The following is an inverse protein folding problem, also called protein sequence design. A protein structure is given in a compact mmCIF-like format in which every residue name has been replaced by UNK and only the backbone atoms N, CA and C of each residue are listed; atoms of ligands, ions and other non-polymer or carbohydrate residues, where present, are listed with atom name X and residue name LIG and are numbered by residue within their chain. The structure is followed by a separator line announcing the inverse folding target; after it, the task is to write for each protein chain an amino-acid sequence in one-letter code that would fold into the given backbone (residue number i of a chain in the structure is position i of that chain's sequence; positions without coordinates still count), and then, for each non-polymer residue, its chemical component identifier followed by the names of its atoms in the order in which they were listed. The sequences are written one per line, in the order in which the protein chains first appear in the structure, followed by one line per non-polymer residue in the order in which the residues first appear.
data_IF_385615375565
#
_entry.id   IF_385615375565
#
_cell.length_a   1.000
_cell.length_b   1.000
_cell.length_c   1.000
_cell.angle_alpha   90.00
_cell.angle_beta   90.00
_cell.angle_gamma   90.00
#
_symmetry.space_group_name_H-M   'P 1'
#
loop_
_entity.id
_entity.type
_entity.pdbx_description
1 polymer ?
#
# COMPACT_ATOMS: atom_id res chain seq x y z
N UNK A 1 8.65 -12.49 10.03
CA UNK A 1 7.79 -12.12 9.08
C UNK A 1 8.32 -10.66 8.50
N UNK A 2 8.42 -10.68 7.31
CA UNK A 2 9.19 -9.23 6.72
C UNK A 2 8.14 -7.99 7.41
N UNK A 3 9.13 -6.65 7.44
CA UNK A 3 8.20 -5.78 8.03
C UNK A 3 7.32 -5.21 7.09
N UNK A 4 6.37 -4.89 7.72
CA UNK A 4 5.36 -4.04 7.00
C UNK A 4 4.87 -2.17 6.95
N UNK A 5 5.73 -2.07 5.47
CA UNK A 5 5.32 -0.55 6.01
C UNK A 5 4.15 -0.56 4.95
N UNK A 6 3.15 0.82 5.36
CA UNK A 6 1.63 1.38 4.80
C UNK A 6 1.81 2.51 3.64
N UNK A 7 1.62 2.20 2.62
CA UNK A 7 1.41 3.76 1.57
C UNK A 7 0.30 3.93 1.50
N UNK A 8 -0.18 4.91 2.62
CA UNK A 8 -1.40 5.26 2.21
C UNK A 8 -1.59 6.48 1.30
N UNK A 9 -2.47 6.05 0.50
CA UNK A 9 -3.01 6.72 -1.22
C UNK A 9 -4.40 7.48 -0.99
N UNK A 10 -4.70 7.06 -0.14
CA UNK A 10 -6.20 7.42 -0.10
C UNK A 10 -6.83 8.62 -0.03
N UNK A 11 -7.94 9.07 -0.78
CA UNK A 11 -8.67 10.83 -0.69
C UNK A 11 -9.70 10.97 -0.29
N UNK A 12 -10.78 11.85 0.66
CA UNK A 12 -11.24 12.62 0.71
C UNK A 12 -12.54 13.05 0.45
N UNK A 13 -11.56 13.40 -0.97
CA UNK A 13 -12.54 14.45 -2.14
C UNK A 13 -12.55 13.52 -3.59
N UNK A 14 -13.37 13.81 -4.63
CA UNK A 14 -12.75 13.62 -6.25
C UNK A 14 -11.39 14.46 -5.92
N UNK A 15 -10.69 13.65 -7.09
CA UNK A 15 -9.32 13.85 -7.50
C UNK A 15 -9.11 13.79 -9.18
N UNK A 16 -8.39 14.67 -9.70
CA UNK A 16 -7.68 14.65 -11.01
C UNK A 16 -6.60 13.62 -11.24
N UNK A 17 -6.60 13.28 -12.57
CA UNK A 17 -5.45 12.33 -13.14
C UNK A 17 -4.25 12.86 -12.57
N UNK A 18 -3.58 14.33 -12.87
CA UNK A 18 -2.66 14.79 -12.69
C UNK A 18 -1.94 15.34 -11.21
N UNK A 19 -3.13 15.24 -9.94
CA UNK A 19 -2.44 15.33 -8.76
C UNK A 19 -1.89 14.14 -8.28
N UNK A 20 -0.93 14.39 -7.33
CA UNK A 20 0.69 13.77 -7.18
C UNK A 20 -0.02 12.77 -5.99
N UNK A 21 0.59 11.59 -6.31
CA UNK A 21 0.63 10.94 -4.82
C UNK A 21 1.63 10.91 -3.99
N UNK A 22 1.29 10.50 -2.54
CA UNK A 22 1.79 11.18 -1.76
C UNK A 22 3.35 11.20 -1.59
N UNK A 23 4.57 11.42 -1.16
CA UNK A 23 5.85 10.88 -0.87
C UNK A 23 5.84 9.66 -0.44
N UNK A 24 6.95 8.74 -0.77
CA UNK A 24 7.36 7.65 -0.53
C UNK A 24 7.35 7.38 0.91
N UNK A 25 6.82 6.83 1.77
CA UNK A 25 7.85 6.19 3.18
C UNK A 25 9.05 6.09 2.96
N UNK A 26 9.52 5.52 4.16
CA UNK A 26 10.87 4.94 4.19
C UNK A 26 10.63 3.09 3.62
N UNK A 27 11.12 2.66 2.56
CA UNK A 27 11.31 1.46 2.05
C UNK A 27 12.48 0.59 2.97
N UNK A 28 12.66 0.33 4.02
CA UNK A 28 13.92 -0.74 4.56
C UNK A 28 13.94 -1.95 3.22
N UNK A 29 14.80 -2.42 2.79
CA UNK A 29 15.39 -3.14 1.97
C UNK A 29 14.98 -5.12 2.25
N UNK A 30 13.68 -4.97 1.49
CA UNK A 30 12.91 -6.75 1.65
C UNK A 30 11.36 -6.32 2.74
N UNK A 31 11.34 -5.43 3.22
CA UNK A 31 9.99 -5.26 3.67
C UNK A 31 9.13 -5.67 2.45
N UNK A 32 7.77 -5.62 2.77
CA UNK A 32 6.41 -5.44 1.91
C UNK A 32 6.29 -4.33 2.44
N UNK A 33 5.97 -3.60 1.26
CA UNK A 33 4.73 -2.53 0.89
C UNK A 33 3.40 -2.57 1.14
N UNK A 34 2.43 -2.03 1.48
CA UNK A 34 1.11 -2.10 1.89
C UNK A 34 0.65 -1.05 0.93
N UNK A 35 -0.16 -0.84 0.13
CA UNK A 35 -0.59 0.08 -0.49
C UNK A 35 -2.35 0.01 -0.33
N UNK A 36 -2.29 1.39 0.24
CA UNK A 36 -4.15 1.42 1.18
C UNK A 36 -4.61 2.76 1.18
N UNK A 37 -5.95 2.79 1.20
CA UNK A 37 -6.42 4.01 1.07
C UNK A 37 -7.73 4.11 0.13
N UNK A 38 -8.65 4.91 0.47
CA UNK A 38 -10.16 4.97 -0.70
C UNK A 38 -9.19 6.26 -2.22
N UNK A 39 -9.16 5.35 -2.98
CA UNK A 39 -8.65 5.64 -4.16
C UNK A 39 -9.23 5.24 -5.39
N UNK A 40 -8.90 6.12 -6.66
CA UNK A 40 -9.29 5.74 -8.10
C UNK A 40 -8.17 5.05 -8.08
N UNK A 41 -8.73 3.44 -8.99
CA UNK A 41 -8.14 2.30 -9.22
C UNK A 41 -6.52 2.52 -10.05
N UNK A 42 -6.84 4.25 -11.14
CA UNK A 42 -5.71 4.85 -11.99
C UNK A 42 -4.54 5.11 -10.66
N UNK A 43 -5.04 5.71 -9.60
CA UNK A 43 -4.42 5.88 -8.59
C UNK A 43 -3.27 4.84 -8.02
N UNK A 44 -4.25 3.91 -7.69
CA UNK A 44 -3.16 2.43 -7.13
C UNK A 44 -2.43 2.13 -8.08
N UNK A 45 -2.80 1.82 -9.85
CA UNK A 45 -1.71 1.66 -10.88
C UNK A 45 -0.71 2.88 -11.03
N UNK A 46 -0.64 3.69 -10.59
CA UNK A 46 0.43 4.77 -10.63
C UNK A 46 1.07 4.31 -8.82
N UNK A 47 0.66 4.42 -8.23
CA UNK A 47 1.56 3.68 -6.79
C UNK A 47 2.16 2.19 -7.18
N UNK A 48 1.58 1.60 -7.28
CA UNK A 48 1.87 0.45 -7.75
C UNK A 48 3.17 0.02 -8.73
N UNK A 49 3.39 0.97 -9.74
CA UNK A 49 4.38 1.65 -10.95
C UNK A 49 5.51 2.45 -10.16
N UNK A 50 5.03 2.63 -9.29
CA UNK A 50 6.29 3.64 -8.27
C UNK A 50 6.91 2.87 -7.42
N UNK A 51 6.49 1.70 -7.23
CA UNK A 51 6.90 0.95 -6.34
C UNK A 51 7.41 -0.37 -6.62
N UNK A 52 7.39 -0.49 -7.77
CA UNK A 52 7.81 -1.82 -8.59
C UNK A 52 9.27 -1.99 -8.58
N UNK A 53 10.11 -0.70 -9.00
CA UNK A 53 11.39 -0.57 -8.67
C UNK A 53 11.81 -0.44 -7.64
N UNK A 54 11.18 -0.78 -6.49
CA UNK A 54 11.48 -0.07 -4.86
C UNK A 54 12.83 -1.21 -4.52
N UNK A 55 12.62 -0.84 -3.23
CA UNK A 55 13.59 -2.18 -2.68
C UNK A 55 13.15 -2.82 -1.65
N UNK A 56 11.79 -2.69 -1.60
CA UNK A 56 11.00 -3.86 -0.98
C UNK A 56 11.05 -5.52 -1.91
N UNK A 57 10.92 -6.68 -0.40
CA UNK A 57 10.45 -7.39 -1.39
C UNK A 57 9.45 -8.03 -2.03
N UNK A 58 8.34 -7.47 -1.66
CA UNK A 58 7.06 -7.68 -2.83
C UNK A 58 6.11 -6.31 -1.82
N UNK A 59 5.11 -6.41 -2.91
CA UNK A 59 4.07 -5.15 -2.58
C UNK A 59 2.75 -5.57 -2.87
N UNK A 60 2.17 -5.26 -1.76
CA UNK A 60 1.11 -5.67 -1.71
C UNK A 60 -0.41 -4.58 -1.62
N UNK A 61 -1.29 -5.08 -1.89
CA UNK A 61 -3.07 -4.09 -2.02
C UNK A 61 -3.80 -4.78 -0.70
N UNK A 62 -4.30 -3.46 0.29
CA UNK A 62 -4.94 -3.95 1.23
C UNK A 62 -6.27 -4.33 1.01
N UNK A 63 -7.16 -5.10 0.80
CA UNK A 63 -8.15 -5.03 1.07
C UNK A 63 -8.90 -5.30 2.56
N UNK A 64 -10.36 -4.90 2.80
CA UNK A 64 -10.63 -4.99 4.25
C UNK A 64 -11.35 -6.17 4.69
N UNK A 65 -11.37 -7.02 3.58
CA UNK A 65 -11.98 -8.16 3.27
C UNK A 65 -10.97 -9.45 3.67
N UNK A 66 -10.21 -9.02 3.47
CA UNK A 66 -8.66 -9.95 3.04
C UNK A 66 -7.83 -9.62 3.89
N UNK A 67 -7.30 -8.81 4.46
CA UNK A 67 -6.00 -8.49 4.83
C UNK A 67 -5.14 -7.75 3.39
N UNK A 68 -3.65 -7.97 3.70
CA UNK A 68 -3.02 -7.18 2.35
C UNK A 68 -2.34 -8.39 1.37
N UNK A 69 -3.43 -7.83 0.49
CA UNK A 69 -2.86 -9.08 -0.54
C UNK A 69 -1.47 -8.64 -1.37
N UNK A 70 -0.41 -9.70 -1.63
CA UNK A 70 0.65 -9.52 -2.68
C UNK A 70 0.39 -9.93 -3.92
N UNK A 71 0.57 -8.51 -4.87
CA UNK A 71 0.40 -8.39 -5.98
C UNK A 71 1.62 -7.97 -7.19
N UNK A 72 2.53 -7.96 -6.45
CA UNK A 72 4.34 -8.22 -7.32
C UNK A 72 4.97 -8.70 -5.89
N UNK A 73 5.95 -9.55 -5.93
CA UNK A 73 6.97 -9.95 -5.49
C UNK A 73 8.32 -9.92 -6.04
N UNK A 74 9.42 -10.01 -5.60
CA UNK A 74 10.91 -9.86 -6.46
C UNK A 74 11.64 -10.74 -5.12
N UNK A 75 10.86 -11.96 -4.96
CA UNK A 75 11.20 -13.07 -3.94
C UNK A 75 10.85 -14.07 -3.59
N UNK A 76 11.04 -15.68 -4.07
CA UNK A 76 10.13 -16.70 -3.87
C UNK A 76 9.56 -16.74 -2.70
N UNK A 77 9.62 -16.38 -1.81
CA UNK A 77 9.35 -16.61 -0.30
C UNK A 77 7.45 -15.74 -0.24
N UNK A 78 7.55 -15.00 -1.05
CA UNK A 78 6.13 -13.95 -1.31
C UNK A 78 5.77 -14.33 -2.63
N UNK A 79 4.57 -14.61 -3.07
CA UNK A 79 4.06 -14.97 -4.52
C UNK A 79 2.79 -14.32 -4.60
N UNK A 80 2.79 -13.71 -6.05
CA UNK A 80 1.19 -13.02 -6.12
C UNK A 80 -0.32 -13.37 -5.82
N UNK A 81 -1.08 -13.22 -4.60
CA UNK A 81 -2.16 -13.80 -4.28
C UNK A 81 -2.42 -14.17 -2.81
N UNK A 82 -0.87 -14.53 -2.22
CA UNK A 82 -0.28 -14.44 -1.02
C UNK A 82 -1.16 -13.17 0.06
N UNK A 83 -2.07 -13.96 1.07
CA UNK A 83 -2.32 -13.13 2.06
C UNK A 83 -1.33 -12.58 3.51
N UNK A 84 -1.32 -11.47 3.58
CA UNK A 84 -0.22 -11.37 4.54
C UNK A 84 -1.52 -10.41 5.92
N UNK A 85 -1.46 -11.28 7.23
CA UNK A 85 -2.02 -10.69 8.12
C UNK A 85 -1.34 -9.20 8.67
N UNK A 86 -1.88 -8.62 7.65
CA UNK A 86 -1.41 -7.02 8.29
C UNK A 86 -2.44 -6.38 8.91
N UNK A 87 -2.56 -5.95 10.33
CA UNK A 87 -3.88 -5.23 10.79
C UNK A 87 -3.97 -3.68 9.98
N UNK A 88 -5.26 -3.71 10.40
CA UNK A 88 -5.45 -2.35 9.57
C UNK A 88 -5.22 -1.33 10.25
N UNK A 89 -4.19 -0.39 9.54
CA UNK A 89 -3.50 0.69 10.17
C UNK A 89 -4.53 1.60 10.54
N UNK A 90 -4.56 1.44 12.44
CA UNK A 90 -5.08 2.58 13.26
C UNK A 90 -4.73 3.18 13.67
N UNK A 91 -3.31 4.00 12.97
CA UNK A 91 -2.79 4.77 13.65
C UNK A 91 -2.82 6.16 12.35
N UNK A 92 -4.44 6.46 12.71
CA UNK A 92 -4.43 7.99 12.02
C UNK A 92 -4.21 8.89 13.32
N UNK A 93 -3.00 9.50 13.21
CA UNK A 93 -2.63 10.62 13.77
C UNK A 93 -2.86 11.39 13.24
N UNK A 94 -4.00 11.96 13.11
CA UNK A 94 -4.66 12.83 11.96
C UNK A 94 -5.93 13.53 12.72
N UNK A 95 -6.59 14.14 13.26
CA UNK A 95 -7.79 14.63 14.55
C UNK A 95 -8.81 15.05 13.13
N UNK A 96 -9.25 13.93 13.08
CA UNK A 96 -11.03 13.76 12.33
C UNK A 96 -11.73 12.97 12.60
N UNK A 97 -12.33 12.96 13.68
CA UNK A 97 -13.37 12.43 14.13
C UNK A 97 -14.73 11.63 13.21
N UNK A 98 -14.47 10.26 13.02
CA UNK A 98 -15.76 9.86 11.58
C UNK A 98 -17.17 9.66 12.84
N UNK A 99 -17.66 11.04 12.53
CA UNK A 99 -19.35 10.34 12.86
C UNK A 99 -19.98 10.19 11.93
#
# INVERSE_FOLDING_TARGET
MPEIVYYSIGVNEPIAPDEPLPPLPAIPRGCVVVIEGRAPIWRYGMAFHRLHGSAAAAVAVYDPRLGAVVVASHTPELREGHLIDAPFPTSRTGSGEWE
#
